data_IF_648312569667
#
_entry.id   IF_648312569667
#
_cell.length_a   1.000
_cell.length_b   1.000
_cell.length_c   1.000
_cell.angle_alpha   90.00
_cell.angle_beta   90.00
_cell.angle_gamma   90.00
#
_symmetry.space_group_name_H-M   'P 1'
#
loop_
_entity.id
_entity.type
_entity.pdbx_description
1 polymer ?
#
# COMPACT_ATOMS: atom_id res chain seq x y z
N UNK A 1 9.21 39.40 -12.52
CA UNK A 1 7.89 39.31 -11.53
C UNK A 1 7.32 37.94 -11.88
N UNK A 2 7.87 37.26 -10.79
CA UNK A 2 7.63 36.65 -10.32
C UNK A 2 6.32 35.72 -9.63
N UNK A 3 5.53 35.02 -9.81
CA UNK A 3 4.17 34.72 -9.80
C UNK A 3 4.22 33.62 -8.65
N UNK A 4 3.71 34.32 -7.04
CA UNK A 4 3.56 33.40 -6.00
C UNK A 4 3.00 31.95 -6.03
N UNK A 5 3.39 31.31 -6.54
CA UNK A 5 3.05 29.42 -6.55
C UNK A 5 1.98 29.12 -5.61
N UNK A 6 0.39 29.42 -5.62
CA UNK A 6 -0.50 29.33 -4.62
C UNK A 6 -0.32 27.44 -4.57
N UNK A 7 0.48 26.69 -3.56
CA UNK A 7 -0.10 25.75 -3.06
C UNK A 7 -1.07 25.18 -2.78
N UNK A 8 -1.75 24.18 -4.16
CA UNK A 8 -2.96 23.50 -3.32
C UNK A 8 -3.66 23.19 -2.02
N UNK A 9 -4.32 23.46 -1.79
CA UNK A 9 -5.35 23.36 -0.17
C UNK A 9 -4.85 21.53 -0.04
N UNK A 10 -3.93 21.52 1.25
CA UNK A 10 -3.74 19.89 1.71
C UNK A 10 -4.70 19.27 1.91
N UNK A 11 -4.89 18.14 1.41
CA UNK A 11 -5.98 17.13 2.39
C UNK A 11 -5.65 17.31 3.79
N UNK A 12 -6.71 16.73 4.46
CA UNK A 12 -6.88 16.59 5.97
C UNK A 12 -6.12 15.58 6.37
N UNK A 13 -5.37 14.45 5.99
CA UNK A 13 -4.59 13.92 5.97
C UNK A 13 -2.81 14.65 5.94
N UNK A 14 -2.74 15.09 4.86
CA UNK A 14 -1.28 16.18 4.86
C UNK A 14 -1.06 16.92 5.37
N UNK A 15 -2.36 17.76 5.99
CA UNK A 15 -2.22 18.80 7.31
C UNK A 15 -2.13 18.07 8.63
N UNK A 16 -2.56 16.83 8.85
CA UNK A 16 -2.41 16.17 10.25
C UNK A 16 -0.60 15.94 10.16
N UNK A 17 -0.55 15.30 9.11
CA UNK A 17 1.59 15.22 9.27
C UNK A 17 1.99 16.23 9.09
N UNK A 18 1.80 17.68 8.64
CA UNK A 18 2.60 18.54 8.73
C UNK A 18 2.20 19.46 9.92
N UNK A 19 1.62 19.03 11.08
CA UNK A 19 0.83 19.33 12.43
C UNK A 19 1.99 18.34 13.04
N UNK A 20 1.80 17.27 12.74
CA UNK A 20 2.80 16.14 13.77
C UNK A 20 4.20 16.23 13.32
N UNK A 21 4.76 16.53 12.67
CA UNK A 21 5.91 17.12 12.01
C UNK A 21 6.50 17.87 12.99
N UNK A 22 5.82 19.32 12.89
CA UNK A 22 6.01 20.26 14.08
C UNK A 22 5.81 19.67 15.36
N UNK A 23 5.24 19.25 15.42
CA UNK A 23 4.72 18.37 17.37
C UNK A 23 6.19 17.74 17.39
N UNK A 24 6.83 17.12 16.45
CA UNK A 24 7.85 15.76 16.75
C UNK A 24 9.39 16.23 16.30
N UNK A 25 9.63 17.11 15.46
CA UNK A 25 10.76 18.19 15.25
C UNK A 25 11.43 18.42 16.65
N UNK A 26 12.89 18.11 17.34
CA UNK A 26 13.38 18.28 17.90
C UNK A 26 14.12 19.61 17.90
N UNK A 27 13.57 20.22 16.99
CA UNK A 27 14.33 21.68 16.62
C UNK A 27 13.35 22.97 17.89
N UNK A 28 11.74 22.64 17.92
CA UNK A 28 10.98 23.00 18.63
C UNK A 28 11.14 23.23 19.99
N UNK A 29 11.14 23.98 20.62
CA UNK A 29 11.49 24.41 21.98
C UNK A 29 10.29 24.13 23.07
N UNK A 30 8.81 24.93 22.29
CA UNK A 30 7.86 24.63 23.13
C UNK A 30 6.67 25.13 22.00
N UNK A 31 5.46 25.41 22.08
CA UNK A 31 4.50 25.32 21.50
C UNK A 31 4.34 26.20 20.25
N UNK A 32 4.91 27.39 21.00
CA UNK A 32 4.99 28.81 20.24
C UNK A 32 5.81 28.53 18.56
N UNK A 33 6.90 27.65 18.86
CA UNK A 33 7.94 27.12 18.31
C UNK A 33 7.59 26.34 16.94
N UNK A 34 6.61 25.39 17.22
CA UNK A 34 5.81 24.14 16.63
C UNK A 34 4.52 25.08 15.77
N UNK A 35 4.11 26.07 16.27
CA UNK A 35 3.09 26.50 15.45
C UNK A 35 3.55 27.91 14.99
N UNK A 36 4.73 28.46 14.76
CA UNK A 36 5.34 29.22 13.98
C UNK A 36 6.63 28.38 12.77
N UNK A 37 6.35 26.96 12.97
CA UNK A 37 7.05 26.17 12.29
C UNK A 37 6.07 25.66 11.15
N UNK A 38 5.00 25.59 11.29
CA UNK A 38 3.88 25.21 10.53
C UNK A 38 2.83 26.60 9.74
N UNK A 39 3.21 27.19 10.34
CA UNK A 39 2.99 28.63 9.06
C UNK A 39 1.33 29.11 10.35
N UNK A 40 1.10 28.69 11.42
CA UNK A 40 0.00 28.83 12.53
C UNK A 40 0.10 29.75 13.42
N UNK A 41 -1.18 30.62 13.71
CA UNK A 41 -0.90 30.73 15.64
C UNK A 41 -1.01 29.88 15.87
N UNK A 42 -0.41 30.35 17.52
CA UNK A 42 -0.23 29.08 18.98
C UNK A 42 -1.42 28.73 19.46
N UNK A 43 -2.65 29.33 19.12
CA UNK A 43 -4.31 29.19 19.82
C UNK A 43 -4.68 28.47 18.15
N UNK A 44 -4.38 28.94 17.09
CA UNK A 44 -4.92 27.75 16.32
C UNK A 44 -4.52 26.48 16.40
N UNK A 45 -3.16 26.49 15.99
CA UNK A 45 -2.15 25.17 16.17
C UNK A 45 -2.68 24.33 17.41
N UNK A 46 -2.47 24.95 18.77
CA UNK A 46 -2.95 24.24 19.69
C UNK A 46 -4.57 23.57 19.58
N UNK A 47 -5.60 24.08 18.96
CA UNK A 47 -6.85 23.84 18.91
C UNK A 47 -6.99 22.77 17.82
N UNK A 48 -6.06 22.98 16.48
CA UNK A 48 -6.04 22.20 15.94
C UNK A 48 -5.33 20.72 15.83
N UNK A 49 -4.48 20.91 16.46
CA UNK A 49 -3.49 19.37 17.11
C UNK A 49 -4.49 18.58 17.73
N UNK A 50 -5.39 19.67 19.10
CA UNK A 50 -6.43 19.11 20.16
C UNK A 50 -7.59 18.60 19.34
N UNK A 51 -7.87 19.03 18.05
CA UNK A 51 -9.29 18.38 17.37
C UNK A 51 -9.23 17.25 16.88
N UNK A 52 -7.79 17.14 16.30
CA UNK A 52 -6.97 16.06 15.44
C UNK A 52 -6.58 14.81 16.02
N UNK A 53 -5.83 15.17 17.28
CA UNK A 53 -5.21 14.23 17.91
C UNK A 53 -6.07 13.67 19.62
N UNK A 54 -7.00 14.51 19.93
CA UNK A 54 -7.34 14.43 21.01
C UNK A 54 -6.38 14.87 22.49
N UNK A 55 -5.20 15.13 22.03
CA UNK A 55 -4.28 15.72 22.98
C UNK A 55 -3.92 17.14 22.76
N UNK A 56 -3.65 18.12 23.83
CA UNK A 56 -2.50 19.34 23.74
C UNK A 56 -1.24 18.54 22.90
N UNK A 57 -0.46 20.00 22.28
CA UNK A 57 0.73 19.72 21.30
C UNK A 57 2.17 19.15 22.23
N UNK A 58 1.88 19.89 23.39
CA UNK A 58 2.64 19.58 24.50
C UNK A 58 2.46 18.30 24.78
N UNK A 59 0.92 17.86 25.42
CA UNK A 59 0.94 16.69 25.80
C UNK A 59 1.69 15.46 25.05
N UNK A 60 0.90 15.58 23.69
CA UNK A 60 1.65 14.88 22.52
C UNK A 60 3.01 14.30 22.51
N UNK A 61 3.31 15.60 22.37
CA UNK A 61 5.60 15.87 21.48
C UNK A 61 5.84 15.08 23.46
N UNK A 62 5.37 15.42 24.46
CA UNK A 62 5.86 14.72 25.62
C UNK A 62 5.71 13.16 25.90
N UNK A 63 4.79 12.39 25.66
CA UNK A 63 4.23 11.30 25.01
C UNK A 63 5.34 10.40 24.47
N UNK A 64 5.40 11.24 23.12
CA UNK A 64 6.16 10.28 22.32
C UNK A 64 7.67 10.68 22.30
N UNK A 65 8.52 11.59 23.00
CA UNK A 65 9.54 11.61 23.92
C UNK A 65 9.86 10.93 24.66
N UNK A 66 8.67 10.34 25.59
CA UNK A 66 8.68 9.16 26.85
C UNK A 66 9.10 8.06 25.93
N UNK A 67 7.97 7.39 25.20
CA UNK A 67 8.13 6.37 24.15
C UNK A 67 9.41 6.19 23.88
N UNK A 68 10.49 7.24 22.44
CA UNK A 68 11.74 7.01 21.96
C UNK A 68 12.11 6.74 22.98
N UNK A 69 12.63 7.28 25.04
CA UNK A 69 13.42 7.40 25.90
C UNK A 69 13.33 6.05 26.15
N UNK A 70 12.03 5.43 26.28
CA UNK A 70 11.77 3.94 27.24
C UNK A 70 12.29 3.04 25.91
N UNK A 71 12.34 3.20 24.57
CA UNK A 71 12.50 2.12 23.19
C UNK A 71 14.16 2.21 23.68
N UNK A 72 15.17 3.35 23.60
CA UNK A 72 16.47 3.51 23.73
C UNK A 72 17.01 3.00 25.21
N UNK A 73 16.43 3.21 26.36
CA UNK A 73 17.02 2.61 27.14
C UNK A 73 16.68 1.02 27.71
N UNK A 74 15.90 0.15 26.88
CA UNK A 74 15.52 -1.10 26.87
C UNK A 74 16.45 -1.77 25.68
N UNK A 75 17.27 -0.47 24.82
CA UNK A 75 18.91 -1.10 23.84
C UNK A 75 19.76 -0.62 25.14
N UNK A 76 19.56 -0.48 25.89
CA UNK A 76 21.09 -0.41 27.03
C UNK A 76 21.73 1.06 27.20
N UNK A 77 21.01 1.65 26.39
CA UNK A 77 21.51 3.56 26.45
C UNK A 77 20.98 3.65 27.73
N UNK A 78 22.89 4.48 27.99
CA UNK A 78 22.61 5.39 29.51
C UNK A 78 21.41 6.24 29.77
N UNK A 79 20.88 6.39 31.33
CA UNK A 79 19.75 7.68 31.56
C UNK A 79 20.54 9.13 31.29
N UNK A 80 21.66 8.99 31.56
CA UNK A 80 21.99 10.74 31.09
C UNK A 80 21.72 10.80 29.89
N UNK A 81 22.45 10.05 28.64
CA UNK A 81 22.82 10.40 27.55
C UNK A 81 21.33 10.33 26.72
N UNK A 82 20.52 9.42 27.08
CA UNK A 82 18.90 9.41 26.93
C UNK A 82 18.32 10.73 27.27
N UNK A 83 18.33 11.00 28.72
CA UNK A 83 17.46 12.68 28.55
C UNK A 83 18.33 13.45 27.90
N UNK A 84 20.00 13.62 28.13
CA UNK A 84 20.15 14.43 27.17
C UNK A 84 19.89 14.78 25.89
N UNK A 85 20.12 13.87 25.13
CA UNK A 85 19.65 13.75 23.30
C UNK A 85 18.55 14.22 23.02
N UNK A 86 17.45 13.81 24.25
CA UNK A 86 15.75 14.11 24.39
C UNK A 86 15.55 15.40 24.34
N UNK A 87 16.91 16.40 25.13
CA UNK A 87 16.27 17.55 25.09
C UNK A 87 16.03 18.60 26.76
N UNK A 88 15.69 16.86 27.95
CA UNK A 88 15.69 17.32 29.08
C UNK A 88 16.19 18.33 29.41
N UNK A 89 16.36 19.23 30.64
CA UNK A 89 17.18 19.85 31.59
C UNK A 89 18.04 19.32 32.56
N UNK A 90 18.07 18.09 32.69
CA UNK A 90 18.55 17.20 33.44
C UNK A 90 18.29 16.04 33.75
N UNK A 91 18.62 14.41 33.80
CA UNK A 91 18.89 13.60 34.05
C UNK A 91 17.34 13.21 35.29
N UNK A 92 17.26 14.16 36.23
CA UNK A 92 16.34 14.26 37.18
C UNK A 92 14.99 14.51 36.79
N UNK A 93 15.21 15.39 35.84
CA UNK A 93 13.78 15.83 35.63
C UNK A 93 13.24 14.78 34.65
N UNK A 94 14.10 14.35 33.74
CA UNK A 94 13.72 13.15 32.90
C UNK A 94 13.10 11.79 33.97
N UNK A 95 13.88 11.90 34.97
CA UNK A 95 13.40 10.51 35.66
C UNK A 95 12.37 10.60 36.34
N UNK A 96 11.87 11.74 37.22
CA UNK A 96 10.75 12.32 37.59
C UNK A 96 9.59 12.27 36.60
N UNK A 97 9.78 12.71 34.99
CA UNK A 97 8.53 12.32 33.85
C UNK A 97 8.64 10.80 33.61
N UNK A 98 9.71 10.52 33.09
CA UNK A 98 9.56 8.81 33.23
C UNK A 98 8.33 7.94 34.11
N UNK A 99 8.77 8.09 35.44
CA UNK A 99 8.44 7.43 36.86
C UNK A 99 6.80 7.87 37.31
N UNK A 100 6.38 9.18 36.58
CA UNK A 100 5.21 9.70 37.30
C UNK A 100 4.35 8.90 35.71
N UNK A 101 5.08 8.42 34.22
CA UNK A 101 4.32 8.51 33.45
C UNK A 101 4.18 7.28 33.07
N UNK A 102 5.12 6.00 33.64
CA UNK A 102 5.55 4.35 33.47
C UNK A 102 5.18 4.11 34.89
N UNK A 103 5.35 4.43 36.27
CA UNK A 103 4.96 4.37 37.39
C UNK A 103 6.74 3.35 37.93
N UNK A 104 7.81 3.29 36.56
CA UNK A 104 8.61 2.62 37.38
C UNK A 104 10.23 3.82 36.64
N UNK A 105 10.98 3.69 37.78
CA UNK A 105 12.36 4.50 36.89
C UNK A 105 12.99 4.13 35.72
N UNK A 106 13.59 5.23 35.01
CA UNK A 106 14.10 4.86 34.03
C UNK A 106 15.27 3.53 34.03
N UNK A 107 15.67 3.21 35.09
CA UNK A 107 16.70 2.06 35.40
C UNK A 107 15.98 0.74 35.20
N UNK A 108 14.75 0.91 35.36
CA UNK A 108 13.92 -0.36 35.05
C UNK A 108 12.85 0.08 33.82
N UNK A 109 13.39 0.55 32.61
CA UNK A 109 12.66 0.48 31.30
C UNK A 109 12.74 -0.60 30.84
N UNK A 110 13.47 -1.82 31.15
CA UNK A 110 13.18 -3.23 30.46
C UNK A 110 11.97 -3.92 30.45
N UNK A 111 11.60 -2.87 32.08
CA UNK A 111 10.08 -3.55 32.68
C UNK A 111 8.67 -3.07 31.95
N UNK A 112 9.28 -1.91 31.55
CA UNK A 112 7.64 -1.21 30.93
C UNK A 112 7.40 -1.78 29.07
N UNK A 113 5.72 -1.61 29.10
CA UNK A 113 5.90 -1.64 27.77
C UNK A 113 5.89 -0.18 27.38
N UNK A 114 6.98 -0.01 26.31
CA UNK A 114 7.35 1.54 25.88
C UNK A 114 6.09 2.40 25.17
N UNK A 115 4.89 1.41 24.51
CA UNK A 115 4.04 2.57 23.93
C UNK A 115 3.10 2.78 24.89
N UNK A 116 2.47 4.28 25.45
CA UNK A 116 1.74 4.71 26.10
C UNK A 116 0.33 4.61 25.94
N UNK A 117 -0.50 5.04 26.35
CA UNK A 117 -2.28 5.17 25.91
C UNK A 117 -2.14 6.21 25.03
N UNK A 118 -2.86 6.11 23.71
CA UNK A 118 -2.97 6.91 22.99
C UNK A 118 -4.45 7.58 22.65
N UNK A 119 -5.11 8.62 22.70
CA UNK A 119 -6.46 8.69 22.76
C UNK A 119 -6.43 9.04 21.03
N UNK A 120 -6.02 9.03 20.28
CA UNK A 120 -5.15 9.27 18.85
C UNK A 120 -4.51 7.89 17.67
N UNK A 121 -4.52 6.80 18.93
CA UNK A 121 -3.37 6.00 18.42
C UNK A 121 -2.17 6.30 17.67
N UNK A 122 -1.85 7.89 18.02
CA UNK A 122 -0.45 7.77 17.32
C UNK A 122 0.63 7.14 18.69
N UNK A 123 1.72 6.76 17.87
CA UNK A 123 2.76 6.22 18.89
C UNK A 123 4.39 6.69 17.91
N UNK A 124 5.24 6.25 19.19
CA UNK A 124 6.79 6.70 18.11
C UNK A 124 6.57 5.00 18.00
N UNK A 125 7.18 5.00 16.76
CA UNK A 125 7.82 3.76 15.94
C UNK A 125 9.10 3.63 15.80
N UNK A 126 9.64 3.19 16.06
CA UNK A 126 11.54 3.07 16.11
C UNK A 126 11.95 3.04 14.39
N UNK A 127 12.98 3.49 14.46
CA UNK A 127 13.75 4.32 15.10
C UNK A 127 13.32 6.06 15.00
N UNK A 128 12.73 6.21 13.52
CA UNK A 128 12.05 7.54 13.52
C UNK A 128 10.67 8.05 13.09
N UNK A 129 10.08 6.83 12.80
CA UNK A 129 8.40 7.01 12.04
C UNK A 129 7.42 7.09 13.14
N UNK A 130 6.01 7.81 13.04
CA UNK A 130 5.30 8.00 13.87
C UNK A 130 4.19 6.50 13.57
N UNK A 131 3.72 5.54 14.01
CA UNK A 131 2.77 5.07 13.77
C UNK A 131 1.42 5.61 14.22
N UNK A 132 0.14 5.25 13.42
CA UNK A 132 -1.58 5.63 13.79
C UNK A 132 -1.76 4.34 13.86
N UNK A 133 -2.44 4.07 15.18
CA UNK A 133 -3.20 2.55 14.61
C UNK A 133 -4.60 2.82 14.14
N UNK A 134 -4.99 1.99 13.53
CA UNK A 134 -6.46 1.94 12.55
C UNK A 134 -7.37 2.26 13.69
N UNK A 135 -8.39 3.19 13.46
CA UNK A 135 -8.94 3.93 14.17
C UNK A 135 -10.37 2.85 15.47
N UNK A 136 -10.33 2.83 16.49
CA UNK A 136 -10.63 1.42 17.17
C UNK A 136 -12.62 1.28 17.34
N UNK A 137 -13.27 2.82 16.17
CA UNK A 137 -14.19 3.31 15.92
C UNK A 137 -14.76 2.72 14.84
N UNK A 138 -13.49 1.70 13.91
CA UNK A 138 -14.27 0.90 12.65
C UNK A 138 -14.94 -0.18 13.33
N UNK A 139 -15.79 -0.55 13.79
CA UNK A 139 -16.72 -1.41 14.75
C UNK A 139 -16.19 -3.01 13.58
N UNK A 140 -15.74 -3.87 14.40
CA UNK A 140 -15.46 -5.28 13.88
C UNK A 140 -16.60 -5.58 13.15
N UNK A 141 -16.88 -5.19 11.97
CA UNK A 141 -17.58 -5.63 10.81
C UNK A 141 -16.31 -6.57 10.35
N UNK A 142 -15.91 -7.23 9.90
CA UNK A 142 -14.79 -8.35 9.90
C UNK A 142 -14.67 -8.06 8.02
N UNK A 143 -15.64 -7.62 7.41
CA UNK A 143 -15.95 -7.63 6.19
C UNK A 143 -15.20 -6.67 5.29
N UNK A 144 -14.57 -5.07 6.55
CA UNK A 144 -14.21 -3.64 6.13
C UNK A 144 -12.40 -3.81 6.34
N UNK A 145 -12.46 -4.41 6.80
CA UNK A 145 -10.95 -4.58 7.53
C UNK A 145 -9.78 -4.81 6.02
N UNK A 146 -8.80 -4.01 6.17
CA UNK A 146 -7.76 -3.94 5.40
C UNK A 146 -7.17 -5.28 5.47
N UNK A 147 -7.31 -5.67 3.93
CA UNK A 147 -7.24 -7.11 3.04
C UNK A 147 -5.91 -6.67 2.02
N UNK A 148 -4.55 -7.29 2.24
CA UNK A 148 -3.63 -7.22 1.32
C UNK A 148 -4.09 -7.63 0.44
N UNK A 149 -4.92 -9.29 -0.04
CA UNK A 149 -5.12 -9.80 -0.89
C UNK A 149 -5.80 -9.15 -1.75
N UNK A 150 -7.21 -8.47 -0.62
CA UNK A 150 -8.12 -7.67 -1.85
C UNK A 150 -7.48 -6.34 -2.37
N UNK A 151 -6.50 -6.07 -1.79
CA UNK A 151 -5.80 -4.80 -2.39
C UNK A 151 -5.06 -5.09 -3.75
N UNK A 152 -4.35 -6.14 -3.35
CA UNK A 152 -3.49 -6.64 -4.65
C UNK A 152 -4.14 -7.45 -6.04
N UNK A 153 -5.26 -7.74 -5.89
CA UNK A 153 -6.33 -7.95 -6.81
C UNK A 153 -7.33 -6.84 -7.64
N UNK A 154 -7.28 -5.92 -6.67
CA UNK A 154 -7.94 -4.96 -7.19
C UNK A 154 -7.03 -3.39 -8.44
N UNK A 155 -6.00 -3.54 -7.32
CA UNK A 155 -4.70 -3.00 -8.19
C UNK A 155 -4.30 -3.67 -9.33
N UNK A 156 -4.12 -5.36 -9.15
CA UNK A 156 -3.78 -6.22 -9.93
C UNK A 156 -5.33 -5.30 -11.55
N UNK A 157 -6.22 -5.42 -11.46
CA UNK A 157 -7.42 -5.20 -11.88
C UNK A 157 -7.19 -4.13 -12.95
N UNK A 158 -6.86 -2.66 -12.21
CA UNK A 158 -7.12 -1.43 -12.22
C UNK A 158 -5.67 -1.06 -13.17
N UNK A 159 -4.59 -1.82 -13.07
CA UNK A 159 -2.80 -1.46 -13.72
C UNK A 159 -2.90 -2.03 -14.82
N UNK A 160 -3.71 -3.40 -15.02
CA UNK A 160 -3.99 -4.19 -16.21
C UNK A 160 -4.90 -3.35 -17.13
N UNK A 161 -6.02 -2.65 -16.84
CA UNK A 161 -6.57 -1.71 -17.66
C UNK A 161 -5.97 -0.75 -17.55
N UNK A 162 -5.15 -0.16 -17.09
CA UNK A 162 -4.17 1.41 -17.41
C UNK A 162 -3.50 0.91 -18.67
N UNK A 163 -2.94 -0.48 -18.70
CA UNK A 163 -1.69 -0.89 -19.32
C UNK A 163 -2.57 -0.89 -21.08
N UNK A 164 -4.04 -1.43 -20.65
CA UNK A 164 -4.46 -1.66 -21.97
C UNK A 164 -4.89 -0.39 -21.95
N UNK A 165 -5.53 0.52 -21.93
CA UNK A 165 -5.66 1.99 -22.52
C UNK A 165 -4.71 2.43 -22.99
N UNK A 166 -3.47 2.18 -22.46
CA UNK A 166 -2.07 3.37 -22.75
C UNK A 166 -1.52 2.22 -24.46
N UNK A 167 -2.04 0.93 -24.30
CA UNK A 167 -1.57 0.13 -25.53
C UNK A 167 -2.73 0.65 -26.94
N UNK A 168 -3.98 0.93 -26.18
CA UNK A 168 -4.29 1.33 -27.58
C UNK A 168 -3.75 2.57 -28.50
N UNK A 169 -2.90 3.51 -28.12
CA UNK A 169 -2.03 4.44 -28.46
C UNK A 169 -1.03 3.46 -29.63
N UNK A 170 -1.09 1.98 -29.56
CA UNK A 170 -0.07 1.47 -31.04
C UNK A 170 -0.46 1.70 -32.54
N UNK A 171 -0.08 1.15 -33.06
CA UNK A 171 -0.84 0.86 -34.53
C UNK A 171 -0.43 -0.68 -34.43
N UNK A 172 -1.61 -0.99 -35.43
CA UNK A 172 -1.80 -2.83 -35.28
C UNK A 172 -0.41 -3.36 -35.92
N UNK A 173 0.36 -2.73 -36.59
CA UNK A 173 1.81 -3.01 -36.60
C UNK A 173 2.52 -3.08 -35.45
N UNK A 174 2.81 -2.24 -34.76
CA UNK A 174 3.18 -2.07 -33.04
C UNK A 174 2.75 -3.36 -32.24
N UNK A 175 1.45 -3.27 -32.48
CA UNK A 175 0.79 -4.39 -30.92
C UNK A 175 0.98 -5.88 -31.29
N UNK A 176 1.65 -5.96 -32.37
CA UNK A 176 2.08 -7.63 -32.95
C UNK A 176 3.70 -7.58 -33.08
N UNK A 177 4.43 -6.04 -33.29
CA UNK A 177 5.51 -6.22 -33.55
C UNK A 177 6.34 -6.80 -32.23
N UNK A 178 7.38 -8.25 -32.35
CA UNK A 178 8.11 -9.03 -31.70
C UNK A 178 8.94 -7.54 -30.92
N UNK A 179 9.29 -6.97 -29.54
CA UNK A 179 9.76 -5.76 -28.99
C UNK A 179 11.12 -6.60 -27.97
N UNK A 180 10.50 -8.07 -27.60
CA UNK A 180 11.87 -9.04 -27.41
C UNK A 180 11.48 -10.26 -27.54
N UNK A 181 12.12 -11.06 -28.89
CA UNK A 181 12.17 -11.80 -29.30
C UNK A 181 12.50 -13.63 -28.39
N UNK A 182 11.57 -14.49 -28.18
CA UNK A 182 11.55 -15.55 -27.50
C UNK A 182 11.30 -15.07 -26.13
N UNK A 183 10.97 -14.04 -25.57
CA UNK A 183 10.29 -13.71 -24.20
C UNK A 183 9.02 -14.76 -23.22
N UNK A 184 9.41 -15.37 -22.45
CA UNK A 184 8.35 -15.60 -21.91
C UNK A 184 8.47 -15.92 -20.55
N UNK A 185 7.50 -15.77 -20.10
CA UNK A 185 6.79 -15.54 -18.73
C UNK A 185 6.70 -16.92 -17.87
N UNK A 186 5.94 -17.95 -18.90
CA UNK A 186 5.73 -19.85 -17.96
C UNK A 186 5.75 -20.31 -19.35
N UNK A 187 6.90 -21.63 -19.29
CA UNK A 187 7.25 -22.24 -20.41
C UNK A 187 5.83 -22.77 -21.26
N UNK A 188 5.21 -23.36 -20.46
CA UNK A 188 3.86 -23.64 -20.78
C UNK A 188 2.96 -23.23 -21.59
N UNK A 189 2.91 -21.66 -20.92
CA UNK A 189 1.95 -20.53 -21.97
C UNK A 189 2.58 -20.12 -23.08
N UNK A 190 3.74 -20.07 -23.34
CA UNK A 190 4.38 -20.43 -24.88
C UNK A 190 5.22 -18.67 -24.69
N UNK A 191 5.67 -18.12 -25.85
CA UNK A 191 6.07 -16.73 -26.26
C UNK A 191 5.06 -16.06 -25.93
N UNK A 192 5.40 -14.83 -25.39
CA UNK A 192 4.78 -13.16 -24.92
C UNK A 192 5.88 -12.11 -25.83
N UNK A 193 6.30 -12.44 -27.18
CA UNK A 193 7.27 -11.28 -27.91
C UNK A 193 7.06 -10.11 -28.06
N UNK A 194 5.48 -9.65 -27.81
CA UNK A 194 5.14 -8.22 -28.20
C UNK A 194 4.39 -7.53 -27.11
N UNK A 195 4.05 -6.38 -27.16
CA UNK A 195 2.87 -5.77 -26.34
C UNK A 195 1.99 -6.43 -25.93
N UNK A 196 1.00 -7.14 -27.39
CA UNK A 196 -0.19 -7.49 -27.21
C UNK A 196 -0.07 -9.07 -27.01
N UNK A 197 1.16 -9.83 -27.21
CA UNK A 197 1.50 -10.97 -26.89
C UNK A 197 1.02 -10.87 -24.86
N UNK A 198 2.06 -9.93 -24.22
CA UNK A 198 2.07 -9.85 -22.74
C UNK A 198 0.67 -9.50 -22.10
N UNK A 199 -0.06 -8.75 -23.09
CA UNK A 199 -1.28 -7.85 -22.41
C UNK A 199 -2.21 -9.09 -22.54
N UNK A 200 -2.60 -10.21 -23.68
CA UNK A 200 -2.90 -10.72 -23.89
C UNK A 200 -3.22 -12.04 -23.03
N UNK A 201 -1.85 -12.44 -22.66
CA UNK A 201 -1.87 -13.35 -21.52
C UNK A 201 -2.12 -13.07 -20.18
N UNK A 202 -2.35 -11.88 -19.51
CA UNK A 202 -2.67 -11.09 -18.80
C UNK A 202 -4.59 -11.54 -18.79
N UNK A 203 -5.05 -11.21 -19.76
CA UNK A 203 -6.41 -11.16 -19.93
C UNK A 203 -6.80 -12.89 -19.62
N UNK A 204 -6.12 -13.71 -20.23
CA UNK A 204 -6.40 -14.87 -20.95
C UNK A 204 -6.28 -15.91 -19.32
N UNK A 205 -5.41 -15.74 -18.91
CA UNK A 205 -4.79 -16.35 -17.48
C UNK A 205 -6.14 -16.37 -16.62
N UNK A 206 -6.76 -14.94 -16.49
CA UNK A 206 -8.00 -14.93 -15.50
C UNK A 206 -9.18 -15.45 -16.16
N UNK A 207 -9.47 -15.52 -17.84
CA UNK A 207 -10.34 -16.80 -17.91
C UNK A 207 -10.13 -17.64 -18.32
N UNK A 208 -9.60 -18.38 -18.08
CA UNK A 208 -9.14 -19.61 -17.57
C UNK A 208 -9.17 -19.82 -16.81
N UNK A 209 -9.21 -19.36 -15.72
CA UNK A 209 -8.99 -19.86 -13.85
C UNK A 209 -10.49 -19.91 -13.81
N UNK A 210 -11.17 -18.77 -14.40
CA UNK A 210 -12.65 -18.52 -14.72
C UNK A 210 -12.95 -19.91 -14.75
N UNK A 211 -12.81 -19.98 -16.01
CA UNK A 211 -13.75 -21.14 -16.78
C UNK A 211 -13.47 -22.51 -15.59
N UNK A 212 -12.34 -22.95 -15.33
CA UNK A 212 -11.84 -23.99 -14.24
C UNK A 212 -12.54 -23.84 -13.08
N UNK A 213 -12.78 -22.47 -12.39
CA UNK A 213 -13.70 -22.30 -11.23
C UNK A 213 -14.72 -22.47 -11.56
N UNK A 214 -15.64 -22.51 -12.72
CA UNK A 214 -17.21 -22.09 -12.90
C UNK A 214 -17.39 -23.65 -13.25
N UNK A 215 -16.43 -24.33 -14.11
CA UNK A 215 -16.56 -26.12 -14.29
C UNK A 215 -17.41 -25.54 -15.89
N UNK A 216 -16.97 -24.56 -16.38
CA UNK A 216 -17.25 -24.39 -18.06
C UNK A 216 -16.05 -24.69 -19.23
N UNK A 217 -16.42 -24.95 -20.42
CA UNK A 217 -15.41 -25.28 -20.87
C UNK A 217 -14.30 -24.39 -21.16
N UNK A 218 -12.88 -24.56 -21.55
CA UNK A 218 -11.97 -23.71 -21.76
C UNK A 218 -12.40 -22.68 -22.99
N UNK A 219 -11.98 -21.35 -22.77
CA UNK A 219 -12.28 -20.27 -23.81
C UNK A 219 -11.14 -20.51 -25.31
N UNK A 220 -11.25 -20.30 -26.57
CA UNK A 220 -10.48 -20.39 -27.34
C UNK A 220 -9.28 -19.61 -27.03
N UNK A 221 -7.86 -19.85 -27.53
CA UNK A 221 -6.64 -18.67 -27.45
C UNK A 221 -7.00 -18.00 -28.09
N UNK A 222 -7.35 -17.36 -29.31
CA UNK A 222 -7.93 -16.85 -30.58
C UNK A 222 -8.33 -15.61 -29.26
N UNK A 223 -9.41 -15.93 -28.47
CA UNK A 223 -10.35 -14.59 -27.46
C UNK A 223 -9.00 -13.62 -27.12
N UNK A 224 -7.96 -13.60 -26.59
CA UNK A 224 -6.64 -12.73 -26.20
C UNK A 224 -6.03 -12.37 -26.88
N UNK A 225 -5.24 -13.34 -28.03
CA UNK A 225 -4.07 -13.48 -28.65
C UNK A 225 -4.23 -11.93 -29.96
N UNK A 226 -2.65 -11.52 -29.78
CA UNK A 226 -2.65 -10.19 -30.49
C UNK A 226 -3.03 -10.16 -32.15
N UNK A 227 -2.68 -11.51 -32.58
CA UNK A 227 -3.16 -11.54 -34.07
C UNK A 227 -4.55 -11.45 -34.56
N UNK A 228 -5.79 -11.53 -33.50
CA UNK A 228 -6.89 -12.23 -33.87
C UNK A 228 -7.37 -10.74 -33.32
N UNK A 229 -7.32 -10.20 -31.62
CA UNK A 229 -7.39 -9.45 -31.10
C UNK A 229 -6.87 -7.73 -30.80
N UNK A 230 -7.51 -6.96 -31.70
CA UNK A 230 -6.93 -5.62 -31.11
C UNK A 230 -6.65 -4.93 -29.65
N UNK A 231 -5.72 -4.28 -29.32
CA UNK A 231 -5.67 -3.87 -27.86
C UNK A 231 -6.98 -2.89 -27.20
N UNK A 232 -8.03 -2.21 -28.02
CA UNK A 232 -9.76 -1.98 -27.47
C UNK A 232 -10.32 -3.22 -27.46
N UNK A 233 -10.18 -4.48 -28.02
CA UNK A 233 -11.55 -5.18 -27.69
C UNK A 233 -10.40 -5.93 -27.15
N UNK A 234 -9.50 -6.29 -26.46
CA UNK A 234 -9.02 -6.47 -25.54
C UNK A 234 -9.40 -5.75 -24.10
N UNK A 235 -9.11 -4.48 -24.21
CA UNK A 235 -9.20 -3.61 -23.01
C UNK A 235 -10.95 -3.93 -22.62
N UNK A 236 -11.87 -4.29 -23.74
CA UNK A 236 -13.34 -4.33 -23.74
C UNK A 236 -13.61 -5.48 -22.82
N UNK A 237 -12.80 -6.35 -23.40
CA UNK A 237 -12.36 -7.78 -23.10
C UNK A 237 -12.32 -7.83 -21.24
N UNK A 238 -11.46 -7.12 -21.18
CA UNK A 238 -10.79 -7.38 -19.67
C UNK A 238 -11.63 -6.70 -18.64
N UNK A 239 -12.84 -5.20 -19.35
CA UNK A 239 -13.28 -5.27 -18.36
C UNK A 239 -14.59 -6.12 -17.96
N UNK A 240 -14.97 -7.09 -18.54
CA UNK A 240 -15.21 -8.24 -18.14
C UNK A 240 -15.26 -9.24 -17.37
N UNK A 241 -13.88 -9.61 -17.96
CA UNK A 241 -13.10 -10.69 -16.85
C UNK A 241 -12.69 -10.10 -15.77
N UNK A 242 -12.52 -8.67 -15.79
CA UNK A 242 -11.81 -7.69 -14.10
C UNK A 242 -13.12 -8.30 -13.34
N UNK A 243 -14.13 -8.04 -13.15
CA UNK A 243 -15.59 -7.78 -13.05
C UNK A 243 -15.75 -8.76 -12.26
N UNK A 244 -15.73 -10.25 -13.54
CA UNK A 244 -16.07 -11.57 -12.84
C UNK A 244 -14.98 -12.41 -11.91
N UNK A 245 -13.31 -11.61 -12.37
CA UNK A 245 -12.83 -12.43 -11.04
C UNK A 245 -12.64 -11.56 -10.06
N UNK A 246 -12.94 -10.64 -10.06
CA UNK A 246 -13.33 -9.53 -8.76
C UNK A 246 -13.98 -9.62 -7.71
N UNK A 247 -15.34 -10.28 -8.45
CA UNK A 247 -16.49 -10.90 -7.67
C UNK A 247 -16.19 -12.14 -7.21
N UNK A 248 -15.20 -13.31 -7.83
CA UNK A 248 -15.00 -14.14 -7.60
C UNK A 248 -14.14 -14.27 -6.79
N UNK A 249 -13.79 -13.54 -6.55
CA UNK A 249 -12.57 -13.49 -4.96
C UNK A 249 -12.82 -12.96 -4.02
N UNK A 250 -13.83 -12.10 -3.99
CA UNK A 250 -14.56 -11.06 -2.98
C UNK A 250 -15.70 -12.18 -2.99
N UNK A 251 -16.40 -13.14 -3.78
CA UNK A 251 -17.41 -13.33 -2.70
C UNK A 251 -16.80 -14.70 -1.93
N UNK A 252 -15.99 -15.65 -2.37
CA UNK A 252 -15.09 -16.97 -1.60
C UNK A 252 -14.73 -16.22 -0.40
N UNK A 253 -13.55 -14.83 -0.73
CA UNK A 253 -12.77 -14.72 0.35
C UNK A 253 -14.04 -14.25 1.82
N UNK A 254 -15.26 -13.76 1.41
CA UNK A 254 -16.51 -13.53 2.23
C UNK A 254 -17.04 -14.47 2.81
N UNK A 255 -16.78 -15.74 1.91
CA UNK A 255 -17.72 -16.34 2.14
C UNK A 255 -16.47 -17.30 2.95
N UNK A 256 -15.54 -17.26 3.58
CA UNK A 256 -14.28 -18.10 4.12
C UNK A 256 -13.81 -19.28 3.30
N UNK A 257 -14.13 -19.16 1.84
CA UNK A 257 -14.30 -20.70 1.11
C UNK A 257 -12.80 -20.67 0.36
N UNK A 258 -11.94 -19.59 0.03
CA UNK A 258 -10.52 -19.34 -0.40
C UNK A 258 -9.52 -20.80 -0.29
N UNK A 259 -10.01 -21.70 1.07
CA UNK A 259 -9.39 -22.71 1.12
C UNK A 259 -10.06 -23.91 0.35
N UNK A 260 -10.95 -23.71 -0.44
CA UNK A 260 -11.33 -25.04 -1.35
C UNK A 260 -10.34 -24.77 -2.52
N UNK A 261 -11.03 -26.05 -2.66
CA UNK A 261 -9.86 -26.75 -3.83
C UNK A 261 -10.74 -27.57 -5.33
N UNK A 262 -10.13 -26.65 -6.34
CA UNK A 262 -10.52 -27.08 -7.75
C UNK A 262 -9.42 -28.82 -8.12
N UNK A 263 -10.30 -29.23 -8.60
CA UNK A 263 -10.10 -30.37 -9.02
C UNK A 263 -9.88 -30.03 -11.07
N UNK A 264 -8.61 -29.75 -11.17
CA UNK A 264 -8.98 -29.86 -12.89
C UNK A 264 -8.72 -30.57 -13.65
N UNK A 265 -9.85 -31.31 -13.98
CA UNK A 265 -10.10 -32.51 -14.96
C UNK A 265 -9.60 -32.20 -15.92
N UNK A 266 -9.37 -31.22 -16.62
CA UNK A 266 -9.22 -30.92 -18.17
C UNK A 266 -7.47 -30.60 -18.07
N UNK A 267 -7.10 -30.88 -17.03
CA UNK A 267 -5.58 -31.47 -16.89
C UNK A 267 -5.75 -32.70 -17.27
N UNK A 268 -4.02 -32.81 -17.78
CA UNK A 268 -3.67 -34.48 -17.83
C UNK A 268 -2.19 -34.47 -17.30
N UNK A 269 -2.05 -35.18 -15.96
CA UNK A 269 -2.92 -35.72 -15.64
C UNK A 269 -3.95 -34.41 -14.31
N UNK A 270 -5.08 -35.26 -14.50
CA UNK A 270 -5.82 -33.78 -13.29
C UNK A 270 -5.18 -33.78 -11.84
N UNK A 271 -5.29 -32.09 -11.87
CA UNK A 271 -4.49 -31.31 -11.18
C UNK A 271 -5.60 -30.79 -9.86
N UNK A 272 -4.79 -30.83 -8.50
CA UNK A 272 -5.84 -29.92 -8.01
C UNK A 272 -5.21 -29.12 -7.27
N UNK A 273 -6.05 -28.02 -7.42
CA UNK A 273 -5.27 -26.51 -6.60
C UNK A 273 -6.32 -26.02 -6.31
N UNK A 274 -6.07 -25.20 -4.55
CA UNK A 274 -6.62 -24.68 -3.56
C UNK A 274 -6.76 -22.95 -4.46
N UNK A 275 -7.95 -22.79 -4.16
CA UNK A 275 -8.59 -21.39 -4.43
C UNK A 275 -7.14 -19.85 -3.99
N UNK A 276 -7.39 -20.12 -3.21
CA UNK A 276 -5.91 -18.72 -2.49
C UNK A 276 -4.64 -19.35 -3.49
N UNK A 277 -4.47 -20.40 -3.89
CA UNK A 277 -2.98 -20.46 -4.40
C UNK A 277 -3.39 -20.16 -5.97
N UNK A 278 -4.30 -20.53 -6.42
CA UNK A 278 -4.79 -20.02 -7.91
C UNK A 278 -4.92 -18.58 -7.73
N UNK A 279 -5.41 -17.34 -6.95
CA UNK A 279 -4.89 -16.51 -6.77
C UNK A 279 -3.69 -15.93 -6.79
N UNK A 280 -3.09 -16.23 -5.19
CA UNK A 280 -1.30 -16.45 -5.40
C UNK A 280 -0.99 -16.49 -6.74
N UNK A 281 -1.30 -17.13 -7.49
CA UNK A 281 -0.23 -17.47 -8.82
C UNK A 281 -0.54 -16.56 -9.67
N UNK A 282 -2.02 -16.10 -10.24
CA UNK A 282 -2.11 -15.59 -11.15
C UNK A 282 -1.57 -13.71 -10.67
N UNK A 283 -1.88 -13.48 -9.09
CA UNK A 283 -1.20 -12.13 -8.96
C UNK A 283 0.28 -11.95 -9.24
N UNK A 284 0.58 -12.86 -9.23
CA UNK A 284 2.35 -13.45 -9.19
C UNK A 284 2.81 -12.84 -10.32
N UNK A 285 2.45 -13.90 -11.44
CA UNK A 285 2.46 -13.75 -12.58
C UNK A 285 1.90 -12.49 -13.80
N UNK A 286 0.90 -11.91 -13.24
CA UNK A 286 0.34 -11.00 -13.47
C UNK A 286 1.27 -9.73 -13.23
N UNK A 287 1.91 -9.75 -11.93
CA UNK A 287 3.04 -8.71 -11.74
C UNK A 287 3.76 -8.32 -12.59
N UNK A 288 4.76 -9.75 -12.83
CA UNK A 288 5.48 -9.61 -13.73
C UNK A 288 5.19 -9.51 -15.19
N UNK A 289 3.98 -9.90 -15.45
CA UNK A 289 3.55 -9.49 -16.98
C UNK A 289 3.86 -8.12 -17.12
N UNK A 290 2.66 -7.52 -15.73
CA UNK A 290 2.53 -5.66 -16.17
C UNK A 290 3.59 -4.88 -16.19
N UNK A 291 5.03 -5.22 -15.55
CA UNK A 291 6.24 -5.13 -15.58
C UNK A 291 7.02 -4.95 -17.14
N UNK A 292 6.98 -6.26 -17.47
CA UNK A 292 6.95 -5.97 -18.79
C UNK A 292 6.72 -5.53 -19.65
N UNK A 293 4.75 -5.60 -19.86
CA UNK A 293 4.08 -4.51 -20.81
C UNK A 293 4.65 -3.24 -20.37
N UNK A 294 4.59 -2.60 -19.60
CA UNK A 294 5.10 -1.47 -19.00
C UNK A 294 6.44 -1.32 -20.13
N UNK A 295 7.45 -2.22 -19.46
CA UNK A 295 8.74 -1.67 -20.57
C UNK A 295 8.54 -1.59 -21.80
N UNK A 296 8.10 -2.42 -22.28
CA UNK A 296 7.84 -2.95 -23.96
C UNK A 296 6.84 -1.83 -24.43
N UNK A 297 5.82 -1.73 -23.52
CA UNK A 297 5.56 0.01 -24.28
C UNK A 297 6.38 1.43 -24.03
N UNK A 298 7.10 1.47 -23.46
CA UNK A 298 8.36 2.43 -23.17
C UNK A 298 9.15 2.16 -24.52
N UNK A 299 9.14 0.93 -24.80
CA UNK A 299 10.13 1.11 -26.20
C UNK A 299 9.55 1.48 -27.41
N UNK A 300 8.57 1.76 -27.58
CA UNK A 300 7.46 2.02 -28.41
C UNK A 300 7.22 4.09 -28.17
N UNK A 301 7.79 4.37 -27.11
CA UNK A 301 7.95 5.48 -26.84
C UNK A 301 6.53 5.86 -25.91
N UNK A 302 5.35 5.11 -25.51
CA UNK A 302 4.47 4.86 -24.41
C UNK A 302 4.44 4.95 -23.45
N UNK A 303 4.81 6.23 -22.70
CA UNK A 303 4.64 6.17 -21.22
C UNK A 303 3.31 5.36 -20.49
N UNK A 304 3.86 4.72 -19.20
CA UNK A 304 2.64 4.43 -18.29
C UNK A 304 2.89 4.70 -16.97
N UNK A 305 2.00 4.63 -16.44
CA UNK A 305 2.21 4.78 -14.62
C UNK A 305 3.47 3.92 -14.00
N UNK A 306 3.67 4.09 -12.78
CA UNK A 306 4.63 3.21 -12.26
C UNK A 306 4.16 1.90 -11.83
N UNK A 307 2.71 1.55 -11.62
CA UNK A 307 1.62 0.30 -11.05
C UNK A 307 2.52 0.43 -9.67
N UNK A 308 2.37 1.29 -8.55
CA UNK A 308 3.00 0.82 -7.46
C UNK A 308 1.80 0.83 -6.70
N UNK A 309 1.59 0.02 -5.46
CA UNK A 309 0.11 -0.05 -4.69
C UNK A 309 -0.40 0.88 -4.19
N UNK A 310 1.01 1.70 -3.48
CA UNK A 310 1.25 2.45 -2.61
C UNK A 310 1.16 4.13 -3.44
N UNK A 311 1.75 4.20 -4.49
CA UNK A 311 1.33 5.27 -5.28
C UNK A 311 -0.34 5.82 -5.59
N UNK A 312 -1.33 4.05 -6.25
CA UNK A 312 -2.30 3.89 -6.30
C UNK A 312 -3.43 4.46 -5.66
N UNK A 313 -2.78 3.75 -4.17
CA UNK A 313 -3.83 4.21 -3.23
C UNK A 313 -3.91 5.96 -2.28
N UNK A 314 -2.89 6.34 -2.82
CA UNK A 314 -2.57 8.07 -3.01
C UNK A 314 -3.99 8.84 -4.11
N UNK A 315 -4.32 7.86 -5.03
CA UNK A 315 -5.07 8.29 -6.20
C UNK A 315 -4.62 9.41 -7.13
N UNK A 316 -2.95 9.41 -7.39
CA UNK A 316 -2.28 10.14 -8.37
C UNK A 316 -2.84 9.21 -9.67
#
# INVERSE_FOLDING_TARGET
MTDPQVEPPLGGRDRLRELLDAVTDASNSGVSDMARSSHASEFHFSREVRRLTGESPAALRRRVMLERAAWRLQRGEAVSAVASDEGWSSAEVFSRAFRRTYGLPPSQAADVHFRLPAPNGLHFHPPQSLWLDSSPTAGVDDADAPDVSRLLVAHDLDDTAQLLAQAAQLTPQQWVAEVAPGQTVLEWDGPEPSVGAVLGALVWTKEVWLATIAGEDFPPRSSTQPAFVAAEALAAHHDEIAKRWGAMVSEYSAAGRLGDTVIDALCDPPESFQLYGIVAHVLTYSAHRRELARAMLAGHGIAARRGDPLEWMRGT
#
